data_IF_788159045044
#
_entry.id   IF_788159045044
#
_cell.length_a   1.000
_cell.length_b   1.000
_cell.length_c   1.000
_cell.angle_alpha   90.00
_cell.angle_beta   90.00
_cell.angle_gamma   90.00
#
_symmetry.space_group_name_H-M   'P 1'
#
loop_
_entity.id
_entity.type
_entity.pdbx_description
1 polymer ?
#
# COMPACT_ATOMS: atom_id res chain seq x y z
N UNK A 1 15.45 -35.86 26.15
CA UNK A 1 15.48 -35.93 24.63
C UNK A 1 14.86 -35.63 23.85
N UNK A 2 14.37 -34.23 23.28
CA UNK A 2 13.19 -33.82 22.51
C UNK A 2 13.49 -32.31 21.79
N UNK A 3 14.48 -32.03 22.27
CA UNK A 3 14.98 -30.42 21.72
C UNK A 3 15.31 -30.33 20.16
N UNK A 4 15.61 -31.74 19.60
CA UNK A 4 15.66 -31.09 18.17
C UNK A 4 14.40 -31.63 17.18
N UNK A 5 13.45 -32.07 17.52
CA UNK A 5 12.09 -32.12 17.29
C UNK A 5 11.46 -31.05 17.44
N UNK A 6 11.40 -30.10 18.54
CA UNK A 6 10.85 -29.30 18.91
C UNK A 6 11.16 -27.97 17.95
N UNK A 7 12.82 -27.76 18.04
CA UNK A 7 13.43 -26.65 17.13
C UNK A 7 13.01 -26.35 15.44
N UNK A 8 13.42 -27.95 14.99
CA UNK A 8 12.60 -28.16 13.87
C UNK A 8 11.06 -27.41 13.94
N UNK A 9 10.13 -27.98 14.74
CA UNK A 9 8.94 -27.34 14.71
C UNK A 9 8.76 -25.82 14.55
N UNK A 10 9.40 -25.06 15.50
CA UNK A 10 9.61 -23.83 15.71
C UNK A 10 9.82 -23.54 14.48
N UNK A 11 11.28 -23.56 13.94
CA UNK A 11 11.41 -23.21 12.83
C UNK A 11 10.58 -23.04 11.86
N UNK A 12 9.53 -24.17 11.07
CA UNK A 12 8.41 -24.11 10.71
C UNK A 12 7.70 -23.08 10.43
N UNK A 13 7.32 -22.74 11.85
CA UNK A 13 6.26 -22.03 12.42
C UNK A 13 6.89 -20.54 12.18
N UNK A 14 7.92 -20.28 12.32
CA UNK A 14 8.27 -19.17 12.00
C UNK A 14 8.79 -19.15 10.89
N UNK A 15 8.67 -19.68 9.82
CA UNK A 15 8.85 -19.45 8.17
C UNK A 15 7.68 -19.27 7.93
N UNK A 16 6.54 -20.32 8.54
CA UNK A 16 4.97 -20.08 8.03
C UNK A 16 4.63 -18.78 8.33
N UNK A 17 5.06 -17.89 9.15
CA UNK A 17 4.99 -16.52 10.10
C UNK A 17 5.44 -15.98 8.69
N UNK A 18 7.00 -15.94 8.53
CA UNK A 18 7.38 -15.12 8.12
C UNK A 18 6.76 -14.91 6.25
N UNK A 19 6.61 -16.09 6.02
CA UNK A 19 5.76 -16.25 4.48
C UNK A 19 4.59 -15.52 4.66
N UNK A 20 3.43 -15.35 5.37
CA UNK A 20 2.25 -14.89 5.83
C UNK A 20 2.90 -13.61 5.61
N UNK A 21 3.54 -12.82 6.53
CA UNK A 21 3.90 -11.30 6.73
C UNK A 21 4.17 -11.09 5.32
N UNK A 22 5.27 -11.72 4.07
CA UNK A 22 5.74 -11.25 3.62
C UNK A 22 4.52 -11.50 2.12
N UNK A 23 3.70 -12.25 1.93
CA UNK A 23 3.02 -12.41 0.92
C UNK A 23 1.39 -11.16 1.29
N UNK A 24 1.48 -10.48 3.00
CA UNK A 24 0.57 -9.65 3.16
C UNK A 24 0.70 -8.39 2.94
N UNK A 25 2.24 -8.17 2.89
CA UNK A 25 2.94 -6.79 2.59
C UNK A 25 2.65 -6.51 1.19
N UNK A 26 2.96 -7.99 0.27
CA UNK A 26 3.10 -7.88 -1.04
C UNK A 26 1.90 -7.75 -1.73
N UNK A 27 0.28 -8.03 -0.78
CA UNK A 27 -0.36 -7.26 -1.33
C UNK A 27 -0.86 -5.94 -1.05
N UNK A 28 -0.80 -5.31 -0.04
CA UNK A 28 -0.54 -4.24 0.16
C UNK A 28 -0.07 -3.52 -1.02
N UNK A 29 1.24 -3.96 -1.09
CA UNK A 29 2.35 -3.03 -2.23
C UNK A 29 1.47 -3.04 -3.36
N UNK A 30 0.87 -4.17 -3.63
CA UNK A 30 -0.11 -4.34 -5.31
C UNK A 30 -0.98 -3.03 -4.87
N UNK A 31 -1.77 -3.34 -4.14
CA UNK A 31 -3.01 -2.66 -3.62
C UNK A 31 -2.44 -0.92 -4.03
N UNK A 32 -1.40 -0.15 -3.42
CA UNK A 32 -0.83 0.88 -3.03
C UNK A 32 -0.48 1.51 -4.67
N UNK A 33 0.09 0.45 -5.48
CA UNK A 33 0.36 0.63 -6.85
C UNK A 33 -0.97 1.01 -7.94
N UNK A 34 -2.14 0.03 -7.42
CA UNK A 34 -3.07 0.12 -8.10
C UNK A 34 -3.73 1.60 -7.81
N UNK A 35 -3.75 2.20 -7.02
CA UNK A 35 -4.11 3.56 -6.22
C UNK A 35 -3.14 4.32 -6.79
N UNK A 36 -2.38 4.38 -6.78
CA UNK A 36 -1.36 5.81 -7.29
C UNK A 36 -1.29 5.63 -8.93
N UNK A 37 -1.76 4.73 -9.78
CA UNK A 37 -2.00 4.38 -10.96
C UNK A 37 -3.44 5.42 -10.92
N UNK A 38 -4.28 4.90 -10.11
CA UNK A 38 -5.80 6.05 -10.18
C UNK A 38 -5.53 7.44 -9.95
N UNK A 39 -4.16 7.41 -9.28
CA UNK A 39 -4.28 9.02 -8.60
C UNK A 39 -3.29 9.64 -10.03
N UNK A 40 -2.39 9.21 -10.79
CA UNK A 40 -1.88 9.59 -11.82
C UNK A 40 -2.93 9.91 -12.65
N UNK A 41 -3.70 9.11 -13.35
CA UNK A 41 -4.90 9.15 -14.28
C UNK A 41 -5.37 10.66 -14.06
N UNK A 42 -5.87 10.47 -12.45
CA UNK A 42 -6.82 11.39 -12.30
C UNK A 42 -6.55 13.09 -12.20
N UNK A 43 -4.79 13.49 -12.02
CA UNK A 43 -3.91 14.19 -12.69
C UNK A 43 -4.05 14.57 -13.55
N UNK A 44 -3.73 13.56 -14.50
CA UNK A 44 -3.57 14.01 -15.60
C UNK A 44 -4.89 14.89 -16.36
N UNK A 45 -6.31 13.65 -16.86
CA UNK A 45 -6.98 14.19 -16.69
C UNK A 45 -7.53 15.62 -16.49
N UNK A 46 -7.18 16.35 -15.46
CA UNK A 46 -7.07 17.04 -14.39
C UNK A 46 -6.81 18.37 -15.70
N UNK A 47 -4.88 18.23 -15.60
CA UNK A 47 -4.52 18.40 -16.23
C UNK A 47 -4.38 18.92 -17.60
N UNK A 48 -5.36 17.79 -18.61
CA UNK A 48 -5.58 17.69 -19.82
C UNK A 48 -6.44 18.99 -20.03
N UNK A 49 -7.70 19.03 -18.87
CA UNK A 49 -8.67 20.06 -19.04
C UNK A 49 -8.59 21.08 -18.64
N UNK A 50 -7.67 21.70 -17.76
CA UNK A 50 -7.17 22.97 -16.99
C UNK A 50 -6.04 23.47 -18.95
N UNK A 51 -5.44 22.73 -18.98
CA UNK A 51 -4.83 22.98 -20.24
C UNK A 51 -5.64 23.90 -21.67
N UNK A 52 -6.10 22.27 -21.90
CA UNK A 52 -7.60 22.99 -23.16
C UNK A 52 -8.31 24.19 -22.54
N UNK A 53 -8.60 24.76 -21.18
CA UNK A 53 -9.79 25.78 -21.07
C UNK A 53 -8.41 27.19 -21.04
N UNK A 54 -7.29 27.04 -20.77
CA UNK A 54 -6.08 28.38 -20.89
C UNK A 54 -5.87 28.26 -22.23
N UNK A 55 -6.46 27.83 -23.70
CA UNK A 55 -5.86 28.08 -24.54
C UNK A 55 -7.98 28.15 -25.73
N UNK A 56 -8.81 28.14 -24.63
CA UNK A 56 -10.17 28.93 -24.69
C UNK A 56 -10.98 27.63 -25.62
N UNK A 57 -10.39 26.46 -24.53
CA UNK A 57 -11.55 25.76 -24.99
C UNK A 57 -12.61 25.27 -23.85
N UNK A 58 -13.40 24.72 -24.22
CA UNK A 58 -14.66 24.93 -22.58
C UNK A 58 -13.86 23.45 -21.81
N UNK A 59 -14.23 23.80 -20.83
CA UNK A 59 -13.81 22.84 -19.75
C UNK A 59 -14.94 22.87 -18.72
N UNK A 60 -15.72 21.38 -18.34
CA UNK A 60 -16.80 21.07 -18.20
C UNK A 60 -16.58 21.69 -16.11
N UNK A 61 -16.82 22.44 -15.62
CA UNK A 61 -16.69 22.96 -14.25
C UNK A 61 -16.92 21.70 -13.57
N UNK A 62 -18.17 20.67 -13.68
CA UNK A 62 -18.47 19.71 -13.03
C UNK A 62 -17.73 18.44 -12.75
N UNK A 63 -16.63 18.18 -14.24
CA UNK A 63 -15.97 17.21 -14.42
C UNK A 63 -14.23 17.87 -13.95
N UNK A 64 -14.42 19.15 -13.49
CA UNK A 64 -13.07 19.40 -12.91
C UNK A 64 -13.47 19.43 -11.14
N UNK A 65 -14.44 19.76 -10.93
CA UNK A 65 -14.87 19.43 -9.54
C UNK A 65 -15.02 17.66 -9.31
N UNK A 66 -15.88 17.41 -9.88
CA UNK A 66 -15.78 15.64 -10.09
C UNK A 66 -13.76 14.91 -10.01
N UNK A 67 -13.27 15.67 -10.55
CA UNK A 67 -11.37 14.90 -10.56
C UNK A 67 -10.80 15.30 -9.55
N UNK A 68 -10.92 16.55 -8.73
CA UNK A 68 -10.21 17.32 -7.46
C UNK A 68 -10.81 16.66 -6.47
N UNK A 69 -12.13 16.08 -6.41
CA UNK A 69 -12.78 15.21 -4.92
C UNK A 69 -12.42 13.63 -5.60
N UNK A 70 -11.96 13.08 -6.73
CA UNK A 70 -11.27 11.97 -6.87
C UNK A 70 -9.58 11.69 -6.45
N UNK A 71 -8.97 12.97 -6.77
CA UNK A 71 -7.62 13.31 -6.08
C UNK A 71 -7.49 13.22 -4.77
N UNK A 72 -8.61 13.79 -3.88
CA UNK A 72 -8.55 14.12 -2.57
C UNK A 72 -8.98 12.29 -2.10
N UNK A 73 -9.38 12.01 -2.44
CA UNK A 73 -9.84 10.27 -2.11
C UNK A 73 -9.10 9.72 -2.35
N UNK A 74 -7.99 9.67 -3.85
CA UNK A 74 -7.21 9.10 -3.88
C UNK A 74 -6.14 9.04 -2.73
N UNK A 75 -5.56 9.87 -2.77
CA UNK A 75 -4.64 11.17 -1.57
C UNK A 75 -4.84 10.16 -0.24
N UNK A 76 -5.82 10.26 0.30
CA UNK A 76 -6.28 9.19 1.45
C UNK A 76 -5.83 8.26 1.44
N UNK A 77 -6.60 7.84 0.50
CA UNK A 77 -6.39 5.94 0.40
C UNK A 77 -5.23 6.00 0.27
N UNK A 78 -4.15 6.68 -0.25
CA UNK A 78 -2.55 6.14 -0.74
C UNK A 78 -1.83 6.77 1.01
N UNK A 79 -2.49 7.56 1.53
CA UNK A 79 -1.78 7.86 2.93
C UNK A 79 -2.13 6.69 3.95
N UNK A 80 -3.45 6.19 3.79
CA UNK A 80 -3.83 5.09 4.55
C UNK A 80 -3.08 3.53 4.47
N UNK A 81 -2.87 3.01 3.15
CA UNK A 81 -1.97 1.83 2.65
C UNK A 81 -0.58 2.28 3.23
N UNK A 82 -0.22 3.49 3.07
CA UNK A 82 1.69 3.72 3.61
C UNK A 82 1.57 3.30 4.59
N UNK A 83 0.80 4.12 5.67
CA UNK A 83 0.54 3.53 6.90
C UNK A 83 0.56 1.93 7.59
N UNK A 84 -0.55 1.12 6.69
CA UNK A 84 -0.34 -0.29 6.90
C UNK A 84 0.69 -0.31 6.28
N UNK A 85 1.61 -0.63 5.52
CA UNK A 85 2.74 -1.32 4.86
C UNK A 85 3.45 -0.51 6.30
N UNK A 86 3.86 0.08 6.93
CA UNK A 86 4.78 0.98 7.57
C UNK A 86 4.81 0.31 8.81
N UNK A 87 3.06 -0.02 9.83
CA UNK A 87 2.89 -1.00 10.79
C UNK A 87 3.19 -2.42 10.39
N UNK A 88 2.66 -2.85 9.15
CA UNK A 88 2.93 -4.67 9.12
C UNK A 88 4.43 -4.45 9.00
N UNK A 89 5.25 -3.74 8.53
CA UNK A 89 6.98 -4.01 8.27
C UNK A 89 7.76 -3.56 9.80
N UNK A 90 6.74 -2.77 10.92
CA UNK A 90 7.40 -2.85 11.97
C UNK A 90 7.00 -3.87 12.49
N UNK A 91 5.67 -4.92 12.47
CA UNK A 91 5.59 -5.97 13.13
C UNK A 91 6.01 -7.29 12.53
N UNK A 92 6.36 -7.40 11.26
CA UNK A 92 7.74 -8.28 10.54
C UNK A 92 9.09 -8.07 11.05
N UNK A 93 9.75 -6.72 11.71
CA UNK A 93 10.86 -6.58 12.39
C UNK A 93 10.66 -7.03 13.77
N UNK A 94 9.74 -6.91 14.43
CA UNK A 94 9.42 -7.40 16.27
C UNK A 94 9.85 -8.93 15.97
N UNK A 95 8.87 -9.41 15.24
CA UNK A 95 9.23 -11.46 14.86
C UNK A 95 10.74 -11.66 14.67
N UNK A 96 11.34 -10.87 14.22
CA UNK A 96 12.86 -11.45 13.95
C UNK A 96 13.43 -10.81 14.84
N UNK A 97 13.38 -10.40 15.99
CA UNK A 97 13.86 -9.87 17.01
C UNK A 97 13.50 -10.76 18.53
N UNK A 98 12.54 -11.42 18.48
CA UNK A 98 12.20 -12.26 19.54
C UNK A 98 13.48 -13.36 19.80
N UNK A 99 14.69 -13.13 20.73
CA UNK A 99 15.13 -14.41 20.87
C UNK A 99 14.61 -15.45 21.37
N UNK A 100 14.98 -16.74 20.80
CA UNK A 100 14.75 -18.32 21.52
C UNK A 100 14.67 -18.24 23.04
N UNK A 101 13.68 -18.42 23.70
CA UNK A 101 13.75 -18.87 25.00
C UNK A 101 14.53 -19.85 25.60
N UNK A 102 15.69 -19.58 25.83
CA UNK A 102 16.97 -20.69 26.27
C UNK A 102 16.31 -21.68 27.39
#
# INVERSE_FOLDING_TARGET
MSSLLDRLNQEIEDLGKRAQAAIDQGRLRLDLMRIRRKQDNAARDLGLLIHRRERGGEADPSRVESLLAKLDQVDQEITRLEREIATAKAESVTVDQEPAPG
#
